data_IF_898087100331
#
_entry.id   IF_898087100331
#
_cell.length_a   1.000
_cell.length_b   1.000
_cell.length_c   1.000
_cell.angle_alpha   90.00
_cell.angle_beta   90.00
_cell.angle_gamma   90.00
#
_symmetry.space_group_name_H-M   'P 1'
#
loop_
_entity.id
_entity.type
_entity.pdbx_description
1 polymer ?
#
# COMPACT_ATOMS: atom_id res chain seq x y z
N UNK A 1 -4.91 4.93 10.49
CA UNK A 1 -3.28 3.92 9.66
C UNK A 1 -3.99 3.68 8.13
N UNK A 2 -4.67 2.71 8.72
CA UNK A 2 -5.20 1.66 7.28
C UNK A 2 -6.40 2.37 6.89
N UNK A 3 -7.49 3.23 7.84
CA UNK A 3 -8.29 3.58 6.65
C UNK A 3 -7.08 5.44 5.64
N UNK A 4 -6.38 5.52 6.37
CA UNK A 4 -5.37 6.57 5.94
C UNK A 4 -4.61 5.96 4.77
N UNK A 5 -4.42 4.88 4.48
CA UNK A 5 -3.50 4.63 3.69
C UNK A 5 -4.15 4.00 2.22
N UNK A 6 -5.59 3.06 2.46
CA UNK A 6 -6.67 3.11 1.80
C UNK A 6 -7.43 4.31 1.56
N UNK A 7 -8.12 5.38 2.07
CA UNK A 7 -8.71 6.85 1.41
C UNK A 7 -7.65 7.27 0.52
N UNK A 8 -6.19 7.85 0.74
CA UNK A 8 -5.23 8.31 -0.20
C UNK A 8 -4.80 7.31 -1.34
N UNK A 9 -4.90 6.67 -1.10
CA UNK A 9 -4.51 5.68 -2.32
C UNK A 9 -5.51 5.49 -3.58
N UNK A 10 -6.90 5.76 -3.05
CA UNK A 10 -8.04 5.62 -4.11
C UNK A 10 -8.19 7.47 -4.34
N UNK A 11 -7.70 8.52 -3.73
CA UNK A 11 -8.03 9.78 -3.62
C UNK A 11 -6.46 10.09 -5.07
N UNK A 12 -5.92 9.15 -4.91
CA UNK A 12 -4.68 9.26 -5.59
C UNK A 12 -4.35 8.60 -7.09
N UNK A 13 -5.23 8.25 -7.29
CA UNK A 13 -5.71 7.62 -8.41
C UNK A 13 -5.60 5.68 -8.61
N UNK A 14 -5.55 4.77 -7.46
CA UNK A 14 -5.33 3.38 -7.16
C UNK A 14 -7.17 2.95 -8.03
N UNK A 15 -7.15 1.82 -8.60
CA UNK A 15 -8.24 1.51 -9.09
C UNK A 15 -8.86 0.92 -8.19
N UNK A 16 -8.82 0.42 -7.37
CA UNK A 16 -8.91 -0.03 -5.78
C UNK A 16 -8.41 -0.46 -4.66
N UNK A 17 -8.31 -0.05 -3.35
CA UNK A 17 -7.53 -0.41 -2.30
C UNK A 17 -8.45 -1.03 -1.13
N UNK A 18 -7.75 -2.15 -0.19
CA UNK A 18 -8.55 -1.96 0.87
C UNK A 18 -7.14 -2.72 1.63
N UNK A 19 -7.69 -2.84 3.14
CA UNK A 19 -6.69 -3.47 4.08
C UNK A 19 -6.58 -5.16 4.14
N UNK A 20 -5.73 -5.73 4.04
CA UNK A 20 -4.93 -6.97 4.33
C UNK A 20 -4.85 -7.31 5.71
N UNK A 21 -5.14 -8.70 5.87
CA UNK A 21 -4.98 -9.32 7.03
C UNK A 21 -6.14 -8.97 8.53
N UNK A 22 -6.01 -8.95 9.77
CA UNK A 22 -6.61 -9.03 10.93
C UNK A 22 -7.46 -7.84 10.91
N UNK A 23 -6.07 -7.10 10.73
CA UNK A 23 -6.92 -5.12 10.92
C UNK A 23 -5.88 -5.16 12.19
N UNK A 24 -6.24 -3.38 13.05
CA UNK A 24 -6.05 -2.97 14.20
C UNK A 24 -4.21 -2.76 13.94
N UNK A 25 -3.81 -2.32 12.68
CA UNK A 25 -2.96 -2.14 11.80
C UNK A 25 -2.07 -3.00 10.74
N UNK A 26 -1.14 -3.34 10.74
CA UNK A 26 -0.78 -4.20 9.57
C UNK A 26 -0.58 -3.39 8.22
N UNK A 27 -1.22 -4.21 6.99
CA UNK A 27 -0.67 -3.37 5.64
C UNK A 27 -2.33 -3.36 4.69
N UNK A 28 -2.28 -2.52 3.93
CA UNK A 28 -3.19 -2.23 2.71
C UNK A 28 -2.92 -2.70 1.62
N UNK A 29 -3.28 -3.22 0.50
CA UNK A 29 -3.33 -3.62 -0.66
C UNK A 29 -3.87 -2.36 -1.59
N UNK A 30 -3.44 -2.03 -3.07
CA UNK A 30 -3.57 -1.13 -3.63
C UNK A 30 -3.54 -1.41 -4.84
N UNK A 31 -4.47 -1.73 -5.83
CA UNK A 31 -4.08 -1.45 -7.39
C UNK A 31 -3.88 -0.57 -8.16
N UNK A 32 -3.01 0.23 -8.82
CA UNK A 32 -2.29 1.41 -9.48
C UNK A 32 -2.01 0.89 -10.63
N UNK A 33 -2.44 2.00 -11.71
CA UNK A 33 -1.46 1.73 -13.36
C UNK A 33 -0.28 1.98 -12.78
N UNK A 34 0.83 1.21 -13.24
CA UNK A 34 2.30 0.99 -13.16
C UNK A 34 2.76 2.55 -13.44
N UNK A 35 2.71 3.21 -14.31
CA UNK A 35 2.99 4.42 -14.21
C UNK A 35 2.98 5.51 -13.34
N UNK A 36 1.54 5.43 -12.68
CA UNK A 36 1.63 6.33 -11.25
C UNK A 36 2.56 6.04 -9.86
N UNK A 37 2.91 4.44 -9.86
CA UNK A 37 3.10 4.02 -8.91
C UNK A 37 4.12 4.57 -7.64
N UNK A 38 4.72 5.25 -8.73
CA UNK A 38 6.14 6.63 -7.62
C UNK A 38 5.44 7.32 -7.23
N UNK A 39 4.51 8.09 -8.18
CA UNK A 39 3.85 9.64 -7.39
C UNK A 39 2.34 9.10 -6.12
N UNK A 40 1.86 8.02 -6.58
CA UNK A 40 1.11 7.37 -5.87
C UNK A 40 2.24 7.34 -4.41
N UNK A 41 3.30 6.40 -4.37
CA UNK A 41 4.07 6.49 -2.76
C UNK A 41 4.18 7.62 -2.23
N UNK A 42 4.84 8.22 -2.91
CA UNK A 42 5.03 9.68 -2.67
C UNK A 42 3.91 10.82 -1.83
N UNK A 43 2.66 10.47 -2.58
CA UNK A 43 1.74 11.39 -1.96
C UNK A 43 1.12 10.65 -0.94
N UNK A 44 0.63 9.24 -0.72
CA UNK A 44 -0.07 8.48 0.35
C UNK A 44 1.48 8.54 1.92
N UNK A 45 2.48 8.51 1.18
CA UNK A 45 3.48 8.48 2.34
C UNK A 45 3.56 9.87 3.23
N UNK A 46 3.56 10.83 2.70
CA UNK A 46 3.64 12.15 2.96
C UNK A 46 2.29 12.45 4.08
N UNK A 47 1.17 11.96 3.20
CA UNK A 47 -0.14 11.88 4.24
C UNK A 47 -0.50 11.06 5.04
N UNK A 48 0.37 9.78 5.00
CA UNK A 48 0.52 8.97 5.97
C UNK A 48 1.48 9.52 7.26
N UNK A 49 2.23 9.89 6.94
CA UNK A 49 3.02 10.77 7.87
C UNK A 49 2.78 11.55 8.71
N UNK A 50 1.97 12.94 7.99
CA UNK A 50 1.42 13.67 8.15
C UNK A 50 0.30 13.31 9.25
N UNK A 51 -0.66 12.48 8.89
CA UNK A 51 -1.75 12.07 9.52
C UNK A 51 -1.61 11.11 11.29
N UNK A 52 -0.48 10.09 10.93
CA UNK A 52 -0.09 9.74 11.54
C UNK A 52 1.01 9.49 12.54
N UNK A 53 1.96 10.79 12.50
CA UNK A 53 3.65 10.68 12.72
C UNK A 53 4.17 9.92 12.59
N UNK A 54 4.63 8.94 11.46
CA UNK A 54 5.96 8.34 11.37
C UNK A 54 5.42 7.50 9.90
N UNK A 55 6.47 7.40 9.28
CA UNK A 55 6.63 6.63 7.62
C UNK A 55 5.85 5.28 7.95
N UNK A 56 5.21 4.99 6.79
CA UNK A 56 4.61 3.94 6.12
C UNK A 56 6.10 3.43 5.69
N UNK A 57 5.99 1.77 5.22
CA UNK A 57 6.69 1.04 3.98
C UNK A 57 6.40 0.45 3.14
N UNK A 58 6.38 0.60 1.81
CA UNK A 58 5.90 0.65 0.71
C UNK A 58 6.84 -0.56 -0.68
N UNK A 59 5.60 -1.53 -0.75
CA UNK A 59 6.29 -2.71 -1.27
C UNK A 59 5.55 -3.08 -3.12
N UNK A 60 6.44 -2.92 -4.20
CA UNK A 60 5.69 -3.52 -5.37
C UNK A 60 5.80 -5.18 -5.28
N UNK A 61 4.46 -5.32 -4.92
CA UNK A 61 4.04 -6.89 -4.60
C UNK A 61 4.00 -7.53 -6.24
N UNK A 62 4.95 -8.78 -6.47
CA UNK A 62 4.99 -9.44 -7.47
C UNK A 62 4.25 -10.83 -7.48
N UNK A 63 3.42 -11.22 -7.68
CA UNK A 63 2.77 -13.10 -7.55
C UNK A 63 3.67 -13.94 -7.58
N UNK A 64 4.14 -15.07 -6.43
CA UNK A 64 5.32 -16.02 -6.44
C UNK A 64 4.67 -17.01 -6.30
N UNK A 65 5.36 -18.33 -6.49
CA UNK A 65 5.10 -19.08 -6.27
C UNK A 65 4.84 -19.73 -4.35
N UNK A 66 4.15 -20.91 -4.33
CA UNK A 66 4.50 -21.24 -2.61
C UNK A 66 5.49 -21.88 -2.39
N UNK A 67 5.36 -22.31 -1.37
CA UNK A 67 6.75 -23.00 -0.64
C UNK A 67 7.51 -24.12 -1.15
N UNK A 68 8.27 -24.40 -1.84
CA UNK A 68 9.07 -25.46 -2.52
C UNK A 68 10.51 -25.99 -1.91
N UNK A 69 11.16 -26.54 -2.25
CA UNK A 69 12.28 -27.29 -2.00
C UNK A 69 13.33 -26.29 -3.19
N UNK A 70 14.65 -25.70 -2.98
CA UNK A 70 15.20 -25.11 -3.35
C UNK A 70 16.21 -26.25 -3.31
N UNK A 71 16.88 -26.50 -4.78
CA UNK A 71 18.18 -27.49 -4.92
C UNK A 71 19.41 -27.38 -4.34
#
# INVERSE_FOLDING_TARGET
>A
ELDTLVETALEEGAIGARMTGAGFGGCAIALVKSTLVDSLIEKVSARYKEVIGYDASFYKATVGNGPTQLF
#
